data_IF_932772772542
#
_entry.id   IF_932772772542
#
_cell.length_a   1.000
_cell.length_b   1.000
_cell.length_c   1.000
_cell.angle_alpha   90.00
_cell.angle_beta   90.00
_cell.angle_gamma   90.00
#
_symmetry.space_group_name_H-M   'P 1'
#
loop_
_entity.id
_entity.type
_entity.pdbx_description
1 polymer ?
#
# COMPACT_ATOMS: atom_id res chain seq x y z
N UNK A 1 9.69 3.18 -55.29
CA UNK A 1 8.61 2.92 -54.40
C UNK A 1 9.08 2.15 -53.34
N UNK A 2 9.80 2.57 -52.29
CA UNK A 2 10.69 1.71 -51.10
C UNK A 2 9.22 2.38 -50.43
N UNK A 3 9.11 1.34 -49.71
CA UNK A 3 7.78 1.50 -48.66
C UNK A 3 9.03 2.23 -47.47
N UNK A 4 8.84 2.87 -46.43
CA UNK A 4 8.77 3.76 -45.25
C UNK A 4 7.93 2.97 -44.50
N UNK A 5 8.57 1.93 -44.00
CA UNK A 5 8.39 0.76 -42.01
C UNK A 5 8.11 2.02 -41.60
N UNK A 6 6.63 2.48 -41.19
CA UNK A 6 6.02 3.26 -40.24
C UNK A 6 6.73 2.07 -38.49
N UNK A 7 7.91 2.82 -38.24
CA UNK A 7 8.08 2.45 -37.09
C UNK A 7 7.07 2.59 -36.20
N UNK A 8 6.54 1.52 -35.17
CA UNK A 8 5.71 1.76 -34.78
C UNK A 8 6.15 1.77 -33.20
N UNK A 9 6.01 3.66 -32.98
CA UNK A 9 6.18 3.71 -31.45
C UNK A 9 5.65 3.10 -30.66
N UNK A 10 6.46 2.02 -29.53
CA UNK A 10 5.63 1.80 -28.78
C UNK A 10 5.49 2.58 -27.87
N UNK A 11 4.19 2.67 -27.78
CA UNK A 11 3.26 3.43 -26.67
C UNK A 11 3.80 2.76 -25.51
N UNK A 12 5.06 2.28 -25.23
CA UNK A 12 5.35 2.79 -23.50
C UNK A 12 5.45 4.78 -23.26
N UNK A 13 4.36 4.75 -23.46
CA UNK A 13 3.58 6.11 -22.54
C UNK A 13 4.64 5.95 -20.92
N UNK A 14 5.18 6.73 -20.52
CA UNK A 14 6.16 6.70 -19.47
C UNK A 14 5.10 6.64 -18.23
N UNK A 15 5.09 5.37 -17.78
CA UNK A 15 4.34 5.25 -16.38
C UNK A 15 4.85 5.49 -15.74
N UNK A 16 3.90 6.56 -14.76
CA UNK A 16 4.89 6.40 -13.32
C UNK A 16 3.93 5.83 -12.39
N UNK A 17 4.61 5.17 -11.56
CA UNK A 17 4.34 4.04 -10.71
C UNK A 17 5.18 4.76 -9.45
N UNK A 18 4.27 5.00 -8.45
CA UNK A 18 4.25 6.12 -7.09
C UNK A 18 3.85 4.75 -6.06
N UNK A 19 4.80 4.34 -5.37
CA UNK A 19 4.53 3.67 -3.90
C UNK A 19 4.60 5.24 -2.74
N UNK A 20 3.54 4.87 -1.82
CA UNK A 20 3.10 5.61 -0.91
C UNK A 20 2.60 4.90 0.15
N UNK A 21 3.50 5.04 0.92
CA UNK A 21 4.05 4.31 2.14
C UNK A 21 3.67 5.53 3.67
N UNK A 22 3.32 4.66 4.59
CA UNK A 22 3.15 5.42 6.23
C UNK A 22 3.01 4.70 7.10
N UNK A 23 2.28 5.38 8.78
CA UNK A 23 2.22 4.32 9.54
C UNK A 23 0.40 4.45 9.26
N UNK A 24 -0.09 2.95 10.54
CA UNK A 24 -1.53 3.33 10.30
C UNK A 24 -1.70 4.29 11.11
N UNK A 25 -3.02 4.79 10.80
CA UNK A 25 -3.99 6.22 11.28
C UNK A 25 -3.03 7.35 11.05
N UNK A 26 -2.26 7.26 10.19
CA UNK A 26 -1.75 8.56 9.21
C UNK A 26 -2.60 9.11 7.52
N UNK A 27 -3.77 8.46 8.10
CA UNK A 27 -4.87 8.78 6.60
C UNK A 27 -4.25 9.55 5.42
N UNK A 28 -3.20 8.68 5.14
CA UNK A 28 -2.57 8.49 3.72
C UNK A 28 -3.44 8.18 2.54
N UNK A 29 -4.22 7.31 3.16
CA UNK A 29 -5.43 6.71 1.75
C UNK A 29 -6.49 8.15 1.68
N UNK A 30 -6.81 8.82 2.35
CA UNK A 30 -7.54 9.53 2.68
C UNK A 30 -7.17 11.27 1.90
N UNK A 31 -5.84 11.20 1.70
CA UNK A 31 -5.49 12.74 1.69
C UNK A 31 -5.01 11.77 -0.07
N UNK A 32 -4.57 10.53 -0.55
CA UNK A 32 -4.64 10.44 -1.94
C UNK A 32 -5.55 10.57 -2.38
N UNK A 33 -7.00 10.04 -1.97
CA UNK A 33 -8.58 9.70 -2.56
C UNK A 33 -8.76 11.65 -2.95
N UNK A 34 -8.57 12.84 -2.40
CA UNK A 34 -8.79 13.58 -2.51
C UNK A 34 -7.90 13.69 -3.91
N UNK A 35 -6.64 13.85 -3.92
CA UNK A 35 -5.63 14.25 -5.11
C UNK A 35 -6.08 13.14 -6.14
N UNK A 36 -6.09 12.31 -5.68
CA UNK A 36 -6.83 11.38 -7.73
C UNK A 36 -8.08 11.95 -7.67
N UNK A 37 -9.14 11.61 -7.37
CA UNK A 37 -10.46 12.84 -7.83
C UNK A 37 -10.67 14.10 -8.82
N UNK A 38 -8.85 14.56 -8.72
CA UNK A 38 -9.07 15.78 -9.04
C UNK A 38 -8.40 15.19 -10.64
N UNK A 39 -7.93 14.03 -10.42
CA UNK A 39 -7.02 13.46 -11.59
C UNK A 39 -7.52 11.98 -12.16
N UNK A 40 -8.66 11.78 -12.18
CA UNK A 40 -8.94 10.11 -12.05
C UNK A 40 -8.67 9.66 -13.61
N UNK A 41 -9.08 10.95 -14.09
CA UNK A 41 -8.93 10.20 -15.93
C UNK A 41 -7.18 9.76 -15.97
N UNK A 42 -6.28 9.93 -15.21
CA UNK A 42 -5.15 9.93 -15.40
C UNK A 42 -4.50 8.83 -14.23
N UNK A 43 -5.23 8.66 -13.44
CA UNK A 43 -4.53 8.02 -12.33
C UNK A 43 -5.13 6.74 -12.03
N UNK A 44 -4.28 6.05 -11.80
CA UNK A 44 -5.04 4.32 -11.00
C UNK A 44 -4.26 4.17 -9.56
N UNK A 45 -5.29 4.18 -8.66
CA UNK A 45 -4.82 3.80 -7.41
C UNK A 45 -5.23 2.22 -6.70
N UNK A 46 -4.01 2.04 -6.35
CA UNK A 46 -4.24 0.22 -6.25
C UNK A 46 -4.07 0.35 -4.37
N UNK A 47 -4.64 0.13 -3.69
CA UNK A 47 -5.10 -0.20 -2.36
C UNK A 47 -4.25 -1.60 -1.92
N UNK A 48 -2.62 -2.15 -1.68
CA UNK A 48 -2.79 -3.08 -1.57
C UNK A 48 -3.56 -4.34 -0.56
N UNK A 49 -3.91 -3.67 0.56
CA UNK A 49 -4.42 -4.55 1.47
C UNK A 49 -5.46 -5.39 0.89
N UNK A 50 -6.37 -4.84 -0.42
CA UNK A 50 -7.37 -5.36 -1.32
C UNK A 50 -6.87 -6.62 -1.98
N UNK A 51 -6.14 -6.24 -2.41
CA UNK A 51 -5.06 -7.24 -3.61
C UNK A 51 -4.93 -8.59 -2.31
N UNK A 52 -4.25 -8.50 -1.38
CA UNK A 52 -3.57 -9.37 -0.09
C UNK A 52 -5.27 -9.96 -0.30
N UNK A 53 -5.88 -9.72 0.14
CA UNK A 53 -7.75 -9.94 0.36
C UNK A 53 -7.87 -10.68 -1.13
N UNK A 54 -7.54 -10.36 -2.27
CA UNK A 54 -7.97 -11.09 -3.33
C UNK A 54 -6.86 -12.13 -3.14
N UNK A 55 -5.61 -12.28 -3.39
CA UNK A 55 -4.86 -13.11 -3.03
C UNK A 55 -4.99 -14.28 -2.25
N UNK A 56 -5.45 -14.43 -1.21
CA UNK A 56 -6.09 -15.08 0.40
C UNK A 56 -7.04 -15.52 -0.22
N UNK A 57 -8.44 -14.81 -0.83
CA UNK A 57 -9.85 -15.62 -1.23
C UNK A 57 -8.97 -16.63 -2.10
N UNK A 58 -8.30 -16.41 -3.22
CA UNK A 58 -7.81 -17.50 -4.60
C UNK A 58 -7.18 -18.27 -3.91
N UNK A 59 -6.82 -18.47 -2.48
CA UNK A 59 -6.39 -19.26 -2.02
C UNK A 59 -7.18 -20.05 -0.73
N UNK A 60 -8.69 -19.79 -0.75
CA UNK A 60 -9.50 -20.61 -0.02
C UNK A 60 -9.27 -20.40 1.55
N UNK A 61 -8.93 -18.56 1.48
CA UNK A 61 -8.92 -17.87 3.34
C UNK A 61 -9.45 -16.78 2.94
N UNK A 62 -10.52 -16.67 4.18
CA UNK A 62 -10.60 -15.02 3.92
C UNK A 62 -9.61 -14.68 4.89
N UNK A 63 -9.31 -13.18 4.44
CA UNK A 63 -8.34 -11.85 5.05
C UNK A 63 -9.41 -11.04 5.19
N UNK A 64 -9.15 -10.69 6.40
CA UNK A 64 -9.19 -9.42 7.31
C UNK A 64 -8.46 -8.53 8.16
N UNK A 65 -8.82 -7.16 8.40
CA UNK A 65 -7.95 -6.50 8.92
C UNK A 65 -7.91 -6.72 10.22
N UNK A 66 -8.73 -7.43 10.75
CA UNK A 66 -8.07 -8.20 12.26
C UNK A 66 -7.27 -9.31 12.07
N UNK A 67 -7.17 -10.13 10.72
CA UNK A 67 -6.58 -11.94 11.08
C UNK A 67 -5.57 -11.74 10.00
N UNK A 68 -4.77 -10.10 9.41
CA UNK A 68 -4.16 -10.46 7.92
C UNK A 68 -2.55 -10.70 8.58
N UNK A 69 -2.56 -9.79 9.53
CA UNK A 69 -1.13 -10.12 10.19
C UNK A 69 -1.07 -11.59 10.75
N UNK A 70 -1.68 -12.35 11.02
CA UNK A 70 -1.85 -13.50 11.58
C UNK A 70 -1.67 -14.94 10.13
N UNK A 71 -1.95 -14.00 8.98
CA UNK A 71 -1.64 -14.90 8.22
C UNK A 71 -0.24 -15.90 8.30
N UNK A 72 -0.11 -17.25 8.00
CA UNK A 72 0.74 -18.30 7.71
C UNK A 72 1.44 -17.69 6.37
N UNK A 73 0.90 -17.66 5.42
CA UNK A 73 1.47 -17.62 4.29
C UNK A 73 1.06 -15.76 3.85
N UNK A 74 1.06 -14.90 4.90
CA UNK A 74 0.80 -13.63 4.08
C UNK A 74 2.35 -13.23 3.65
N UNK A 75 3.22 -13.43 3.65
CA UNK A 75 4.69 -13.18 2.87
C UNK A 75 4.20 -13.68 1.31
N UNK A 76 3.75 -14.53 0.91
CA UNK A 76 3.23 -15.17 -0.47
C UNK A 76 2.14 -14.33 -0.95
N UNK A 77 0.87 -13.77 0.43
CA UNK A 77 0.03 -12.97 0.11
C UNK A 77 0.41 -11.74 -0.40
N UNK A 78 1.35 -11.47 0.00
CA UNK A 78 1.53 -9.95 -0.61
C UNK A 78 2.61 -10.02 -1.77
N UNK A 79 3.79 -10.88 -2.04
CA UNK A 79 4.07 -11.33 -3.43
C UNK A 79 3.13 -11.44 -4.57
N UNK A 80 1.84 -12.12 -4.44
CA UNK A 80 1.07 -12.26 -5.15
C UNK A 80 -0.12 -10.91 -5.52
N UNK A 81 0.00 -10.43 -4.47
CA UNK A 81 -0.70 -9.15 -4.50
C UNK A 81 0.11 -8.08 -5.05
N UNK A 82 1.20 -7.70 -5.08
CA UNK A 82 1.91 -6.83 -6.21
C UNK A 82 2.54 -7.29 -7.46
N UNK A 83 2.84 -8.79 -7.67
CA UNK A 83 2.49 -9.14 -8.95
C UNK A 83 0.99 -8.94 -9.80
N UNK A 84 -0.05 -9.00 -8.94
CA UNK A 84 -1.31 -8.63 -9.69
C UNK A 84 -1.42 -7.08 -10.24
N UNK A 85 -0.56 -6.02 -9.02
CA UNK A 85 -0.73 -4.74 -9.38
C UNK A 85 0.46 -4.65 -10.43
N UNK A 86 1.51 -5.33 -10.32
CA UNK A 86 2.22 -5.02 -11.99
C UNK A 86 1.67 -5.41 -13.12
N UNK A 87 0.94 -6.23 -13.08
CA UNK A 87 0.11 -7.32 -14.49
C UNK A 87 -1.06 -5.30 -14.50
N UNK A 88 -1.67 -5.28 -13.86
CA UNK A 88 -2.85 -4.15 -14.11
C UNK A 88 -1.87 -2.97 -14.32
N UNK A 89 -0.72 -2.55 -14.04
CA UNK A 89 -0.32 -1.00 -13.69
C UNK A 89 0.11 -1.49 -15.70
N UNK A 90 1.22 -2.95 -16.47
CA UNK A 90 1.61 -2.73 -17.65
C UNK A 90 0.04 -2.95 -18.41
N UNK A 91 -0.93 -3.04 -18.32
CA UNK A 91 -1.98 -3.30 -19.36
C UNK A 91 -2.61 -2.07 -19.21
N UNK A 92 -2.46 -1.34 -18.40
CA UNK A 92 -3.48 -0.28 -18.00
C UNK A 92 -3.10 1.19 -18.85
N UNK A 93 -4.05 2.24 -19.44
CA UNK A 93 -3.62 3.47 -20.32
C UNK A 93 -3.84 4.26 -19.40
N UNK A 94 -3.48 4.46 -18.32
CA UNK A 94 -3.29 5.55 -17.04
C UNK A 94 -2.14 5.66 -17.17
N UNK A 95 -1.51 7.46 -16.68
CA UNK A 95 -0.46 7.58 -16.65
C UNK A 95 0.09 7.20 -15.31
N UNK A 96 -0.54 7.49 -14.33
CA UNK A 96 0.04 7.40 -12.67
C UNK A 96 -0.63 6.37 -12.05
N UNK A 97 0.15 5.45 -11.50
CA UNK A 97 -0.55 4.28 -10.91
C UNK A 97 0.36 4.58 -9.09
N UNK A 98 -0.59 4.73 -8.33
CA UNK A 98 -0.32 4.99 -6.86
C UNK A 98 -1.00 3.45 -6.32
N UNK A 99 0.79 3.52 -5.60
CA UNK A 99 0.30 1.72 -5.17
C UNK A 99 0.81 2.56 -3.42
N UNK A 100 -0.36 2.21 -2.93
CA UNK A 100 -0.65 2.54 -1.10
C UNK A 100 -0.47 1.28 -0.38
N UNK A 101 0.59 1.01 0.58
CA UNK A 101 0.80 0.28 1.47
C UNK A 101 1.20 0.87 2.70
N UNK A 102 1.45 0.53 4.07
CA UNK A 102 1.63 1.06 4.99
C UNK A 102 3.59 0.16 5.18
N UNK A 103 3.91 0.91 5.93
CA UNK A 103 5.65 0.74 5.81
C UNK A 103 6.24 -0.30 6.43
N UNK A 104 5.10 -0.42 7.41
CA UNK A 104 5.46 -1.33 8.69
C UNK A 104 4.50 -1.55 9.54
N UNK A 105 4.20 -2.70 9.82
CA UNK A 105 3.11 -3.32 10.63
C UNK A 105 3.85 -3.90 11.86
N UNK A 106 3.11 -3.40 13.06
CA UNK A 106 3.72 -3.98 14.36
C UNK A 106 1.95 -5.05 15.05
N UNK A 107 2.49 -5.85 15.47
CA UNK A 107 1.55 -7.03 16.70
C UNK A 107 1.43 -5.62 18.04
N UNK A 108 1.44 -6.42 18.48
CA UNK A 108 0.70 -5.92 19.80
C UNK A 108 1.87 -6.29 21.18
N UNK A 109 2.21 -7.47 20.55
CA UNK A 109 3.79 -8.09 21.54
C UNK A 109 5.00 -7.56 20.89
N UNK A 110 5.30 -6.69 20.23
CA UNK A 110 6.35 -5.98 19.65
C UNK A 110 6.82 -6.62 18.52
N UNK A 111 6.48 -7.73 17.96
CA UNK A 111 6.59 -8.15 16.63
C UNK A 111 6.45 -7.08 15.60
N UNK A 112 7.52 -6.74 14.61
CA UNK A 112 7.46 -6.14 13.60
C UNK A 112 7.60 -7.05 12.29
N UNK A 113 6.90 -6.54 11.34
CA UNK A 113 6.89 -7.12 9.88
C UNK A 113 6.88 -5.93 9.04
N UNK A 114 7.78 -5.86 8.16
CA UNK A 114 8.26 -5.08 7.07
C UNK A 114 6.81 -5.18 5.78
N UNK A 115 6.05 -3.77 5.73
CA UNK A 115 5.56 -3.65 5.10
C UNK A 115 5.62 -3.66 3.44
N UNK A 116 7.01 -3.22 3.62
CA UNK A 116 8.00 -2.94 2.29
C UNK A 116 9.11 -4.04 2.74
N UNK A 117 9.39 -4.64 1.12
CA UNK A 117 11.08 -5.35 0.94
C UNK A 117 11.43 -4.64 -0.06
N UNK A 118 12.80 -5.42 -0.07
CA UNK A 118 13.11 -5.12 -1.43
C UNK A 118 12.59 -6.01 -2.69
N UNK A 119 12.75 -7.18 -2.23
CA UNK A 119 11.40 -8.08 -3.47
C UNK A 119 10.55 -7.41 -3.74
N UNK A 120 9.48 -7.06 -2.94
CA UNK A 120 8.48 -6.01 -3.48
C UNK A 120 8.62 -4.77 -3.99
N UNK A 121 9.70 -4.12 -3.88
CA UNK A 121 10.54 -2.84 -4.18
C UNK A 121 10.60 -3.44 -5.79
N UNK A 122 11.25 -4.51 -5.96
CA UNK A 122 12.15 -5.11 -7.37
C UNK A 122 10.89 -5.69 -8.61
N UNK A 123 9.20 -5.73 -7.80
CA UNK A 123 8.62 -6.20 -8.42
C UNK A 123 7.61 -5.24 -8.96
N UNK A 124 7.68 -4.10 -8.28
CA UNK A 124 6.58 -2.98 -8.84
C UNK A 124 7.91 -1.88 -9.80
N UNK A 125 9.10 -1.49 -9.11
CA UNK A 125 10.17 -0.63 -9.41
C UNK A 125 9.59 0.36 -9.53
N UNK A 126 9.40 1.24 -8.49
CA UNK A 126 8.11 2.65 -8.29
C UNK A 126 9.63 3.62 -8.55
N UNK A 127 9.13 4.63 -9.28
CA UNK A 127 10.09 5.57 -9.72
C UNK A 127 9.74 6.53 -8.63
N UNK A 128 8.79 6.90 -7.97
CA UNK A 128 8.82 7.52 -6.74
C UNK A 128 8.53 6.75 -5.29
N UNK A 129 9.22 7.06 -4.35
CA UNK A 129 8.50 6.81 -3.10
C UNK A 129 8.03 7.74 -2.24
N UNK A 130 6.98 7.79 -1.73
CA UNK A 130 6.34 8.78 -0.90
C UNK A 130 6.43 8.68 0.51
N UNK A 131 7.03 8.87 1.43
CA UNK A 131 6.58 8.19 3.29
C UNK A 131 5.65 9.15 3.82
N UNK A 132 3.91 8.97 4.13
CA UNK A 132 3.47 9.88 4.90
C UNK A 132 3.92 9.74 6.25
N UNK A 133 4.04 11.20 7.28
CA UNK A 133 4.69 11.15 8.22
C UNK A 133 2.93 12.31 8.61
N UNK A 134 2.45 11.73 9.89
CA UNK A 134 1.55 12.59 10.82
C UNK A 134 1.65 12.38 12.20
N UNK A 135 0.92 13.60 12.61
CA UNK A 135 0.72 14.13 14.01
C UNK A 135 0.21 12.54 14.68
N UNK A 136 0.99 12.06 16.03
CA UNK A 136 0.70 11.05 17.01
C UNK A 136 -0.43 11.07 17.52
N UNK A 137 -1.43 12.65 17.72
CA UNK A 137 -2.16 12.53 18.56
C UNK A 137 -3.24 12.47 17.68
N UNK A 138 -3.07 12.69 16.36
CA UNK A 138 -4.10 12.86 15.34
C UNK A 138 -4.54 11.54 14.69
N UNK A 139 -3.30 10.49 14.61
CA UNK A 139 -3.19 9.44 14.50
C UNK A 139 -3.71 8.52 15.41
N UNK A 140 -3.11 8.89 17.03
CA UNK A 140 -4.27 7.98 18.13
C UNK A 140 -5.66 8.31 18.28
N UNK A 141 -6.08 9.05 18.16
CA UNK A 141 -7.59 9.78 17.74
C UNK A 141 -8.72 8.29 16.42
N UNK A 142 -7.60 9.00 15.61
CA UNK A 142 -8.21 8.10 14.21
C UNK A 142 -8.26 6.63 14.53
N UNK A 143 -7.02 5.91 15.08
CA UNK A 143 -6.64 4.44 15.52
C UNK A 143 -7.70 4.04 16.71
N UNK A 144 -8.44 4.51 17.56
CA UNK A 144 -9.15 4.46 18.49
C UNK A 144 -10.58 4.21 17.88
N UNK A 145 -10.47 4.42 16.56
CA UNK A 145 -11.43 3.97 15.55
C UNK A 145 -11.73 2.86 14.57
N UNK A 146 -10.72 1.99 14.77
CA UNK A 146 -10.04 1.08 14.06
C UNK A 146 -10.58 -0.04 14.32
N UNK A 147 -10.66 -0.85 13.33
CA UNK A 147 -11.50 -2.25 14.11
C UNK A 147 -10.13 -3.14 14.65
N UNK A 148 -9.22 -3.23 14.21
CA UNK A 148 -7.63 -3.68 14.70
C UNK A 148 -7.03 -3.12 16.03
N UNK A 149 -7.39 -1.90 15.69
CA UNK A 149 -6.57 -1.18 16.83
C UNK A 149 -7.39 -0.60 17.97
N UNK A 150 -8.61 -0.48 17.83
CA UNK A 150 -9.81 -0.11 18.48
C UNK A 150 -9.97 -0.98 19.43
N UNK A 151 -10.15 -2.50 19.11
CA UNK A 151 -10.41 -3.77 19.78
C UNK A 151 -8.56 -3.81 20.63
N UNK A 152 -7.72 -3.84 20.42
CA UNK A 152 -6.56 -4.10 20.69
C UNK A 152 -6.21 -3.17 21.37
N UNK A 153 -6.21 -2.07 21.81
CA UNK A 153 -6.11 -1.15 22.69
C UNK A 153 -7.44 -0.36 23.51
N UNK A 154 -8.37 -0.26 23.07
CA UNK A 154 -9.99 -0.21 23.77
C UNK A 154 -10.12 1.69 23.86
N UNK A 155 -10.97 1.79 24.55
CA UNK A 155 -11.35 3.68 24.71
C UNK A 155 -10.38 4.34 24.29
N UNK A 156 -8.85 4.04 25.29
CA UNK A 156 -8.26 4.64 25.57
C UNK A 156 -7.13 5.41 24.39
N UNK A 157 -7.44 4.28 23.33
CA UNK A 157 -6.37 3.89 22.50
C UNK A 157 -4.92 3.70 22.78
N UNK A 158 -4.32 3.70 21.60
CA UNK A 158 -2.26 2.85 21.62
C UNK A 158 -1.79 4.41 22.18
N UNK A 159 -0.99 3.79 23.29
CA UNK A 159 0.11 4.77 23.97
C UNK A 159 0.65 5.31 23.11
N UNK A 160 1.31 6.62 23.12
CA UNK A 160 2.32 7.68 22.61
C UNK A 160 3.27 7.11 22.22
N UNK A 161 4.07 6.15 22.95
CA UNK A 161 5.62 5.52 23.25
C UNK A 161 5.04 4.10 21.98
N UNK A 162 4.01 3.48 21.77
CA UNK A 162 3.53 2.86 20.79
C UNK A 162 3.27 2.95 19.41
N UNK A 163 2.76 4.19 19.49
CA UNK A 163 2.92 4.76 18.08
C UNK A 163 4.27 5.58 17.46
N UNK A 164 4.93 6.04 18.54
CA UNK A 164 6.45 6.84 18.65
C UNK A 164 7.04 5.33 17.77
N UNK A 165 6.90 4.58 17.66
CA UNK A 165 7.97 2.94 16.86
C UNK A 165 7.71 3.51 15.92
N UNK A 166 6.24 3.57 15.31
CA UNK A 166 6.00 3.04 13.81
C UNK A 166 7.38 4.84 13.01
N UNK A 167 7.34 5.66 13.85
CA UNK A 167 8.10 7.16 13.22
C UNK A 167 9.62 6.72 13.01
N UNK A 168 10.36 5.73 14.06
CA UNK A 168 11.43 5.59 14.71
C UNK A 168 12.21 4.50 13.44
N UNK A 169 11.73 3.58 12.27
CA UNK A 169 12.10 2.99 11.64
C UNK A 169 11.80 2.95 10.33
N UNK A 170 11.27 4.44 10.20
CA UNK A 170 11.21 4.91 8.92
C UNK A 170 12.73 5.60 8.30
N UNK A 171 13.42 4.80 8.26
CA UNK A 171 15.09 5.11 8.21
C UNK A 171 15.43 4.51 6.55
#
# INVERSE_FOLDING_TARGET
>A
MSQESAVTENANENKEVILVSGPPGCDRDGYLKQVIEKREEQTSYYHVYDYIAKAGKENGKKVTKINILQLEKLSRYRKEAFEMIKKEIEVSNKKYHIVSTPAVFYHLDDTRINGLTEELLCILQPEVIIAFIDDLIEMKKRLRGDEYWGESFGSEGAPLDFLSRFLIHIR
#
